data_IF_284646275871
#
_entry.id   IF_284646275871
#
_cell.length_a   1.000
_cell.length_b   1.000
_cell.length_c   1.000
_cell.angle_alpha   90.00
_cell.angle_beta   90.00
_cell.angle_gamma   90.00
#
_symmetry.space_group_name_H-M   'P 1'
#
loop_
_entity.id
_entity.type
_entity.pdbx_description
1 polymer ?
#
# COMPACT_ATOMS: atom_id res chain seq x y z
N UNK A 1 11.82 -9.53 4.27
CA UNK A 1 10.70 -7.97 4.10
C UNK A 1 9.26 -8.72 4.36
N UNK A 2 8.20 -7.85 4.84
CA UNK A 2 6.88 -8.56 4.49
C UNK A 2 6.00 -7.77 4.40
N UNK A 3 5.26 -8.53 3.93
CA UNK A 3 4.25 -7.71 2.44
C UNK A 3 3.39 -6.80 2.97
N UNK A 4 3.49 -5.28 1.86
CA UNK A 4 2.71 -4.33 2.71
C UNK A 4 0.95 -4.78 2.99
N UNK A 5 0.85 -3.72 3.70
CA UNK A 5 -0.84 -4.33 3.76
C UNK A 5 -1.78 -2.75 3.92
N UNK A 6 -2.90 -3.06 4.21
CA UNK A 6 -3.92 -1.59 4.45
C UNK A 6 -3.36 -0.53 5.55
N UNK A 7 -2.91 -1.14 6.57
CA UNK A 7 -2.28 -0.55 7.84
C UNK A 7 -1.56 0.45 7.76
N UNK A 8 -0.40 -0.43 6.77
CA UNK A 8 1.04 -0.11 6.28
C UNK A 8 0.59 1.47 5.91
N UNK A 9 -0.40 1.36 4.86
CA UNK A 9 -1.07 2.43 3.49
C UNK A 9 -1.34 3.51 4.84
N UNK A 10 -2.12 2.99 5.52
CA UNK A 10 -2.85 4.14 6.35
C UNK A 10 -1.99 4.60 7.22
N UNK A 11 -0.94 4.22 7.77
CA UNK A 11 0.08 4.39 8.75
C UNK A 11 1.03 5.18 8.05
N UNK A 12 1.36 5.74 6.56
CA UNK A 12 2.28 5.94 5.68
C UNK A 12 1.54 7.37 5.76
N UNK A 13 0.16 7.17 5.62
CA UNK A 13 -0.99 8.33 4.87
C UNK A 13 -0.77 9.59 6.48
N UNK A 14 -0.88 9.02 7.75
CA UNK A 14 -1.50 9.76 8.63
C UNK A 14 -0.02 10.05 9.30
N UNK A 15 1.45 10.01 8.76
CA UNK A 15 2.84 10.31 9.20
C UNK A 15 3.35 11.17 8.73
N UNK A 16 2.42 10.88 6.76
CA UNK A 16 2.92 12.22 6.19
C UNK A 16 2.30 13.48 6.05
N UNK A 17 0.90 13.24 6.19
CA UNK A 17 -0.13 14.26 6.45
C UNK A 17 -0.27 15.15 8.12
N UNK A 18 0.31 14.52 8.91
CA UNK A 18 0.35 14.37 10.06
C UNK A 18 -0.96 14.86 10.54
N UNK A 19 -1.46 16.45 11.00
CA UNK A 19 -2.94 16.47 11.96
C UNK A 19 -3.85 16.13 10.88
N UNK A 20 -3.47 16.49 9.20
CA UNK A 20 -4.46 16.18 7.83
C UNK A 20 -4.72 14.77 7.95
N UNK A 21 -4.23 14.01 8.15
CA UNK A 21 -3.97 12.16 8.07
C UNK A 21 -5.19 11.84 8.06
N UNK A 22 -5.67 11.85 8.78
CA UNK A 22 -7.37 11.28 8.96
C UNK A 22 -8.23 11.38 8.28
N UNK A 23 -8.37 12.91 7.45
CA UNK A 23 -9.20 13.35 6.90
C UNK A 23 -8.70 13.46 5.19
N UNK A 24 -7.24 13.14 5.07
CA UNK A 24 -6.49 12.71 3.93
C UNK A 24 -6.86 11.23 3.69
N UNK A 25 -7.06 10.47 4.68
CA UNK A 25 -7.32 8.46 4.60
C UNK A 25 -8.83 8.80 3.80
N UNK A 26 -9.56 9.37 5.28
CA UNK A 26 -10.81 9.17 4.48
C UNK A 26 -11.42 9.91 3.35
N UNK A 27 -10.80 10.56 2.67
CA UNK A 27 -11.00 11.41 1.47
C UNK A 27 -10.15 9.99 0.07
N UNK A 28 -9.33 9.41 0.62
CA UNK A 28 -8.58 8.73 -0.25
C UNK A 28 -9.37 7.23 -0.19
N UNK A 29 -10.27 6.62 0.84
CA UNK A 29 -11.02 5.58 0.97
C UNK A 29 -12.01 5.32 0.21
N UNK A 30 -12.66 6.98 0.23
CA UNK A 30 -14.25 7.66 -0.95
C UNK A 30 -13.47 7.25 -1.86
N UNK A 31 -12.56 7.92 -2.43
CA UNK A 31 -12.14 7.87 -3.77
C UNK A 31 -11.42 6.60 -4.52
N UNK A 32 -11.21 5.31 -3.60
CA UNK A 32 -11.24 4.41 -3.86
C UNK A 32 -12.31 3.13 -3.87
N UNK A 33 -13.38 3.72 -3.68
CA UNK A 33 -14.64 3.21 -3.15
C UNK A 33 -14.47 2.22 -2.12
N UNK A 34 -13.57 1.94 -1.52
CA UNK A 34 -13.33 1.54 0.00
C UNK A 34 -13.95 1.96 1.55
N UNK A 35 -14.14 0.78 2.57
CA UNK A 35 -14.38 1.03 3.47
C UNK A 35 -13.40 1.23 4.60
N UNK A 36 -11.89 0.70 4.37
CA UNK A 36 -10.81 0.76 5.19
C UNK A 36 -11.34 -1.01 6.24
N UNK A 37 -11.76 -1.60 6.02
CA UNK A 37 -11.80 -2.64 6.45
C UNK A 37 -11.79 -3.96 5.74
N UNK A 38 -11.47 -3.78 4.42
CA UNK A 38 -11.20 -5.10 3.39
C UNK A 38 -10.43 -5.41 3.43
N UNK A 39 -9.89 -6.66 3.25
CA UNK A 39 -8.69 -7.80 3.72
C UNK A 39 -8.37 -8.29 2.32
N UNK A 40 -8.84 -8.07 1.34
CA UNK A 40 -8.70 -8.92 0.27
C UNK A 40 -7.36 -8.09 -0.55
N UNK A 41 -6.64 -8.89 -1.48
CA UNK A 41 -5.47 -8.77 -1.99
C UNK A 41 -5.61 -7.18 -2.85
N UNK A 42 -6.37 -7.57 -4.13
CA UNK A 42 -6.58 -6.16 -4.79
C UNK A 42 -7.34 -5.12 -4.44
N UNK A 43 -7.64 -4.72 -2.96
CA UNK A 43 -8.04 -3.60 -1.93
C UNK A 43 -6.71 -2.80 -1.91
N UNK A 44 -5.82 -3.55 -1.90
CA UNK A 44 -4.57 -2.99 -1.35
C UNK A 44 -3.68 -2.21 -3.08
N UNK A 45 -3.95 -2.85 -4.22
CA UNK A 45 -3.97 -2.31 -5.24
C UNK A 45 -4.98 -0.51 -5.82
N UNK A 46 -6.02 -1.46 -5.65
CA UNK A 46 -6.88 0.03 -6.01
C UNK A 46 -6.46 0.93 -5.22
N UNK A 47 -6.34 0.80 -3.60
CA UNK A 47 -5.83 1.72 -2.85
C UNK A 47 -4.50 2.83 -3.55
N UNK A 48 -3.60 2.00 -3.76
CA UNK A 48 -2.17 2.52 -4.27
C UNK A 48 -2.60 3.56 -5.35
N UNK A 49 -3.44 2.99 -6.39
CA UNK A 49 -4.34 3.71 -7.89
C UNK A 49 -4.65 4.71 -7.06
N UNK A 50 -5.40 5.01 -6.25
CA UNK A 50 -6.32 6.16 -5.94
C UNK A 50 -5.13 7.31 -4.92
N UNK A 51 -3.80 6.72 -4.57
CA UNK A 51 -3.52 7.22 -3.78
C UNK A 51 -2.31 8.61 -5.02
N UNK A 52 -2.17 7.87 -5.96
CA UNK A 52 -1.55 8.58 -7.45
C UNK A 52 -2.72 9.71 -7.91
N UNK A 53 -3.25 9.92 -7.35
CA UNK A 53 -4.69 11.14 -7.91
C UNK A 53 -4.82 11.96 -7.12
N UNK A 54 -4.62 11.62 -5.39
CA UNK A 54 -4.68 12.27 -4.64
C UNK A 54 -3.89 13.65 -4.44
N UNK A 55 -2.39 13.60 -4.03
CA UNK A 55 -1.72 14.63 -4.39
C UNK A 55 0.08 14.05 -4.55
N UNK A 56 0.91 14.94 -4.75
CA UNK A 56 2.10 14.42 -5.04
C UNK A 56 2.93 13.56 -3.91
N UNK A 57 2.45 13.88 -2.81
CA UNK A 57 3.11 13.20 -1.62
C UNK A 57 2.44 11.96 -1.32
N UNK A 58 1.34 12.18 -1.22
CA UNK A 58 0.53 10.31 -1.28
C UNK A 58 1.27 9.94 -2.64
N UNK A 59 1.24 9.97 -3.97
CA UNK A 59 1.90 9.73 -4.93
C UNK A 59 3.03 8.95 -4.72
N UNK A 60 4.10 10.01 -4.03
CA UNK A 60 5.43 9.03 -3.55
C UNK A 60 5.20 8.05 -2.65
N UNK A 61 4.05 7.96 -1.62
CA UNK A 61 3.81 7.51 -0.62
C UNK A 61 3.36 6.06 -1.06
N UNK A 62 2.33 6.02 -2.54
CA UNK A 62 1.87 4.50 -3.27
C UNK A 62 3.22 4.11 -4.05
N UNK A 63 4.33 5.30 -4.39
CA UNK A 63 5.26 4.11 -4.97
C UNK A 63 6.36 4.12 -4.09
N UNK A 64 6.29 4.34 -3.04
CA UNK A 64 7.37 3.69 -2.41
C UNK A 64 6.51 1.81 -1.36
N UNK A 65 5.61 1.98 -1.02
CA UNK A 65 4.68 1.20 -1.33
C UNK A 65 4.60 -0.06 -2.54
N UNK A 66 4.60 0.31 -3.81
CA UNK A 66 4.54 -0.32 -4.94
C UNK A 66 6.22 -1.30 -4.67
N UNK A 67 7.41 -0.25 -4.49
CA UNK A 67 7.96 -1.11 -4.35
C UNK A 67 8.24 -1.80 -3.40
N UNK A 68 7.98 -2.12 -2.07
CA UNK A 68 8.01 -2.51 -1.11
C UNK A 68 6.85 -4.01 -1.60
N UNK A 69 6.28 -3.93 -2.28
CA UNK A 69 5.47 -5.07 -2.91
C UNK A 69 5.91 -5.81 -3.88
N UNK A 70 6.36 -5.29 -4.95
CA UNK A 70 7.19 -6.26 -5.59
C UNK A 70 8.41 -6.72 -5.57
N UNK A 71 9.26 -5.89 -4.57
CA UNK A 71 10.42 -6.40 -4.01
C UNK A 71 10.28 -7.58 -2.86
N UNK A 72 9.01 -7.41 -2.12
CA UNK A 72 8.32 -9.05 -1.75
C UNK A 72 8.03 -10.40 -2.27
N UNK A 73 6.97 -9.27 -3.20
CA UNK A 73 7.08 -10.78 -4.28
C UNK A 73 8.47 -11.19 -5.21
N UNK A 74 9.23 -10.61 -5.69
CA UNK A 74 10.15 -11.14 -6.37
C UNK A 74 11.43 -11.83 -4.98
N UNK A 75 11.60 -11.35 -4.43
CA UNK A 75 12.33 -12.00 -2.64
C UNK A 75 11.19 -13.51 -2.24
N UNK A 76 9.98 -13.61 -2.30
CA UNK A 76 8.96 -14.49 -2.01
C UNK A 76 9.43 -15.57 -3.18
N UNK A 77 9.56 -15.30 -4.29
CA UNK A 77 9.50 -16.12 -5.26
C UNK A 77 11.31 -16.64 -5.31
N UNK A 78 12.25 -16.21 -5.49
CA UNK A 78 13.57 -16.35 -4.97
C UNK A 78 13.38 -17.58 -3.71
N UNK A 79 12.83 -17.75 -2.58
CA UNK A 79 12.68 -18.40 -1.55
C UNK A 79 12.64 -19.99 -1.96
N UNK A 80 11.05 -19.30 -2.83
CA UNK A 80 10.34 -20.96 -3.22
C UNK A 80 11.46 -21.66 -4.15
N UNK A 81 12.04 -21.01 -5.00
CA UNK A 81 13.21 -21.67 -5.86
C UNK A 81 13.94 -21.97 -5.60
N UNK A 82 15.10 -21.49 -4.45
CA UNK A 82 16.30 -21.74 -3.36
C UNK A 82 15.64 -23.07 -2.83
N UNK A 83 14.51 -23.14 -2.37
CA UNK A 83 14.12 -24.68 -1.47
C UNK A 83 13.41 -25.71 -2.35
N UNK A 84 13.02 -25.10 -3.18
CA UNK A 84 12.91 -26.68 -4.40
C UNK A 84 13.91 -27.29 -5.06
N UNK A 85 15.23 -26.59 -5.07
CA UNK A 85 16.41 -27.04 -5.35
C UNK A 85 17.52 -27.78 -4.75
N UNK A 86 16.81 -27.83 -3.16
CA UNK A 86 17.88 -28.11 -2.26
C UNK A 86 16.49 -29.74 -1.56
#
# INVERSE_FOLDING_TARGET
MRRPTMSDARDAMHRVHGYSGRSAWERLLAAASLTGNESDEPTLQRLLEAMTTLDPVSRLCALALRIRLTSHTHLAAAQLATRSAT
#
